data_IF_262329795930
#
_entry.id   IF_262329795930
#
_cell.length_a   1.000
_cell.length_b   1.000
_cell.length_c   1.000
_cell.angle_alpha   90.00
_cell.angle_beta   90.00
_cell.angle_gamma   90.00
#
_symmetry.space_group_name_H-M   'P 1'
#
loop_
_entity.id
_entity.type
_entity.pdbx_description
1 polymer ?
#
# COMPACT_ATOMS: atom_id res chain seq x y z
N UNK A 1 28.62 12.66 3.87
CA UNK A 1 28.15 13.29 2.92
C UNK A 1 26.68 12.18 2.71
N UNK A 2 25.65 13.15 2.86
CA UNK A 2 24.15 12.61 2.79
C UNK A 2 23.98 12.24 1.38
N UNK A 3 23.42 10.89 1.20
CA UNK A 3 23.52 10.72 -0.46
C UNK A 3 22.05 11.70 -0.91
N UNK A 4 22.16 12.01 -2.09
CA UNK A 4 20.90 13.19 -2.40
C UNK A 4 19.69 11.95 -2.69
N UNK A 5 18.57 12.41 -2.30
CA UNK A 5 17.36 12.25 -2.66
C UNK A 5 17.17 12.11 -3.75
N UNK A 6 16.83 10.75 -4.57
CA UNK A 6 16.27 10.74 -5.55
C UNK A 6 14.85 10.05 -5.60
N UNK A 7 13.64 10.12 -6.65
CA UNK A 7 12.41 9.87 -6.83
C UNK A 7 12.06 10.03 -8.13
N UNK A 8 11.62 8.48 -8.61
CA UNK A 8 11.07 8.30 -9.91
C UNK A 8 9.96 8.01 -10.03
N UNK A 9 9.10 7.95 -10.68
CA UNK A 9 7.30 8.22 -10.88
C UNK A 9 7.28 6.97 -12.10
N UNK A 10 6.38 6.20 -11.27
CA UNK A 10 5.91 5.10 -11.80
C UNK A 10 3.92 5.11 -12.10
N UNK A 11 3.63 4.76 -13.11
CA UNK A 11 2.07 4.71 -13.46
C UNK A 11 1.97 3.44 -13.06
N UNK A 12 0.72 3.32 -12.20
CA UNK A 12 0.15 2.30 -11.59
C UNK A 12 -1.17 1.77 -12.35
N UNK A 13 -1.67 0.26 -12.56
CA UNK A 13 -2.91 0.20 -13.28
C UNK A 13 -3.70 0.84 -12.62
N UNK A 14 -3.66 1.40 -11.97
CA UNK A 14 -5.62 2.38 -11.28
C UNK A 14 -4.72 4.18 -11.86
N UNK A 15 -5.45 4.18 -13.06
CA UNK A 15 -5.03 5.65 -13.48
C UNK A 15 -4.96 6.92 -12.71
N UNK A 16 -5.86 6.63 -11.38
CA UNK A 16 -5.93 8.02 -10.37
C UNK A 16 -5.06 8.04 -9.19
N UNK A 17 -4.15 6.74 -9.69
CA UNK A 17 -3.05 6.26 -8.44
C UNK A 17 -1.23 6.74 -9.36
N UNK A 18 -0.70 7.25 -8.73
CA UNK A 18 0.64 7.45 -9.14
C UNK A 18 2.11 6.89 -7.92
N UNK A 19 2.88 6.15 -8.56
CA UNK A 19 3.78 5.74 -7.65
C UNK A 19 4.91 6.38 -7.37
N UNK A 20 5.58 7.09 -6.88
CA UNK A 20 6.77 7.48 -6.39
C UNK A 20 7.59 6.67 -5.68
N UNK A 21 8.79 6.45 -6.39
CA UNK A 21 10.19 5.28 -6.07
C UNK A 21 11.05 6.07 -5.16
N UNK A 22 11.55 5.85 -4.05
CA UNK A 22 12.65 6.32 -3.69
C UNK A 22 14.16 5.82 -3.52
N UNK A 23 15.10 6.22 -3.84
CA UNK A 23 16.30 5.63 -3.10
C UNK A 23 16.84 4.92 -1.48
N UNK A 24 16.14 5.57 -0.73
CA UNK A 24 15.63 5.34 0.67
C UNK A 24 14.67 4.78 1.17
N UNK A 25 14.77 3.98 2.16
CA UNK A 25 13.66 2.87 2.97
C UNK A 25 12.87 3.92 3.88
N UNK A 26 11.83 3.55 3.37
CA UNK A 26 10.91 4.86 4.58
C UNK A 26 10.50 4.09 5.49
N UNK A 27 10.21 2.78 5.51
CA UNK A 27 9.67 1.62 6.40
C UNK A 27 10.26 0.11 6.24
N UNK A 28 11.11 0.12 7.50
CA UNK A 28 12.47 -0.73 7.28
C UNK A 28 11.26 -2.09 7.04
N UNK A 29 10.63 -2.54 8.00
CA UNK A 29 9.70 -3.56 8.27
C UNK A 29 8.95 -3.94 7.43
N UNK A 30 9.50 -5.25 7.03
CA UNK A 30 8.89 -5.96 5.73
C UNK A 30 7.53 -6.28 6.06
N UNK A 31 6.69 -5.92 5.07
CA UNK A 31 4.99 -6.30 4.70
C UNK A 31 4.59 -4.76 5.98
N UNK A 32 5.20 -4.11 6.57
CA UNK A 32 4.57 -2.69 6.62
C UNK A 32 4.06 -1.76 6.00
N UNK A 33 3.47 -0.91 5.75
CA UNK A 33 2.57 -0.05 5.46
C UNK A 33 1.80 0.87 6.05
N UNK A 34 1.42 2.09 5.63
CA UNK A 34 0.54 2.82 6.37
C UNK A 34 0.02 3.60 5.19
N UNK A 35 -1.49 3.83 5.32
CA UNK A 35 -2.41 4.41 4.42
C UNK A 35 -2.92 5.72 5.08
N UNK A 36 -2.90 6.52 4.38
CA UNK A 36 -4.07 7.83 4.95
C UNK A 36 -4.95 8.45 3.69
N UNK A 37 -6.37 7.84 4.51
CA UNK A 37 -7.67 8.34 2.97
C UNK A 37 -8.33 9.55 3.44
N UNK A 38 -7.56 10.39 4.81
CA UNK A 38 -8.09 11.86 4.93
C UNK A 38 -7.13 12.58 5.70
N UNK A 39 -7.14 14.02 5.22
CA UNK A 39 -6.08 14.83 6.00
C UNK A 39 -5.86 14.63 6.96
N UNK A 40 -7.27 14.54 7.88
CA UNK A 40 -7.25 14.41 9.47
C UNK A 40 -6.18 13.21 10.17
N UNK A 41 -6.56 11.86 9.18
CA UNK A 41 -5.78 11.02 9.76
C UNK A 41 -4.12 11.26 9.76
N UNK A 42 -3.77 12.18 8.58
CA UNK A 42 -2.45 12.26 7.68
C UNK A 42 -1.91 13.27 9.07
N UNK A 43 -2.44 13.62 9.87
CA UNK A 43 -1.87 14.76 10.52
C UNK A 43 -1.14 14.62 11.67
N UNK A 44 -0.73 13.13 11.60
CA UNK A 44 0.29 12.15 12.67
C UNK A 44 1.72 12.46 12.01
N UNK A 45 2.10 12.64 10.20
CA UNK A 45 2.92 12.28 9.63
C UNK A 45 3.23 13.57 8.70
N UNK A 46 4.30 14.28 9.25
CA UNK A 46 4.51 15.65 8.81
C UNK A 46 4.30 15.71 6.64
N UNK A 47 5.05 14.50 6.40
CA UNK A 47 5.38 14.34 4.82
C UNK A 47 3.84 13.77 4.37
N UNK A 48 2.70 13.31 4.83
CA UNK A 48 1.50 12.92 4.38
C UNK A 48 0.81 14.49 4.84
N UNK A 49 0.72 15.15 5.40
CA UNK A 49 0.26 16.04 5.90
C UNK A 49 0.48 16.53 4.85
N UNK A 50 1.74 17.26 4.41
CA UNK A 50 1.93 18.49 3.88
C UNK A 50 1.49 17.82 2.16
N UNK A 51 1.94 16.53 1.67
CA UNK A 51 1.01 15.98 0.59
C UNK A 51 -0.24 16.07 0.19
N UNK A 52 -1.39 16.10 1.32
CA UNK A 52 -2.65 16.68 1.66
C UNK A 52 -2.78 17.69 1.35
N UNK A 53 -1.74 18.71 1.45
CA UNK A 53 -2.09 20.33 1.09
C UNK A 53 -2.52 20.24 -0.41
N UNK A 54 -2.25 19.57 -1.61
CA UNK A 54 -2.84 19.36 -2.56
C UNK A 54 -4.30 19.24 -2.30
N UNK A 55 -5.11 19.96 -2.63
CA UNK A 55 -6.53 19.71 -3.01
C UNK A 55 -7.30 18.63 -3.61
N UNK A 56 -6.23 18.18 -4.66
CA UNK A 56 -7.04 16.99 -5.44
C UNK A 56 -6.32 15.69 -5.21
N UNK A 57 -5.59 15.48 -3.87
CA UNK A 57 -5.07 14.09 -3.47
C UNK A 57 -6.47 13.70 -2.27
N UNK A 58 -6.55 12.70 -2.53
CA UNK A 58 -7.70 11.71 -1.56
C UNK A 58 -7.19 10.57 -0.70
N UNK A 59 -5.64 10.16 -1.25
CA UNK A 59 -5.53 9.13 -0.61
C UNK A 59 -3.50 9.25 -0.28
N UNK A 60 -3.01 8.81 0.45
CA UNK A 60 -1.43 8.17 0.56
C UNK A 60 -1.25 6.74 0.93
N UNK A 61 -0.50 6.22 0.68
CA UNK A 61 0.13 5.19 0.80
C UNK A 61 1.46 5.06 1.04
N UNK A 62 2.02 4.28 1.71
CA UNK A 62 3.54 4.76 2.10
C UNK A 62 4.30 3.06 2.52
N UNK A 63 4.67 2.63 1.64
CA UNK A 63 5.63 1.20 1.74
C UNK A 63 6.82 1.27 1.54
N UNK A 64 7.68 0.18 2.78
CA UNK A 64 9.34 0.24 2.03
C UNK A 64 9.55 1.35 1.60
N UNK A 65 10.22 1.53 0.36
CA UNK A 65 10.82 2.56 -0.17
C UNK A 65 9.85 3.54 -1.22
N UNK A 66 8.64 3.01 -1.43
CA UNK A 66 7.77 3.97 -2.32
C UNK A 66 6.45 4.56 -1.23
N UNK A 67 6.06 5.67 -2.36
CA UNK A 67 5.00 6.46 -2.05
C UNK A 67 3.65 6.27 -2.73
N UNK A 68 2.92 5.78 -2.96
CA UNK A 68 1.29 5.87 -3.74
C UNK A 68 0.55 7.38 -3.19
N UNK A 69 0.37 7.73 -4.32
CA UNK A 69 -0.34 8.99 -4.23
C UNK A 69 -1.59 8.61 -5.12
N UNK A 70 -2.98 8.98 -4.10
CA UNK A 70 -4.26 8.84 -4.98
C UNK A 70 -5.01 10.37 -5.32
N UNK A 71 -5.42 10.27 -6.52
CA UNK A 71 -6.17 11.91 -6.58
C UNK A 71 -7.59 11.49 -7.50
N UNK A 72 -7.98 13.22 -7.34
CA UNK A 72 -9.30 13.00 -7.60
C UNK A 72 -9.33 13.06 -9.65
N UNK A 73 -10.89 13.68 -10.09
CA UNK A 73 -10.30 13.74 -11.23
C UNK A 73 -10.07 15.66 -11.74
N UNK A 74 -9.60 15.96 -10.61
CA UNK A 74 -9.66 17.87 -10.98
C UNK A 74 -8.05 18.18 -12.17
N UNK A 75 -7.57 16.80 -11.54
CA UNK A 75 -6.15 17.14 -12.58
C UNK A 75 -5.47 15.96 -13.43
N UNK A 76 -4.40 16.46 -14.38
CA UNK A 76 -3.84 15.16 -14.78
C UNK A 76 -2.45 15.15 -14.13
N UNK A 77 -1.59 13.70 -14.27
CA UNK A 77 -0.80 13.49 -13.46
C UNK A 77 0.29 14.42 -14.23
N UNK A 78 0.67 14.39 -15.67
CA UNK A 78 2.02 15.51 -16.23
C UNK A 78 1.68 16.94 -15.75
N UNK A 79 0.71 17.23 -14.99
CA UNK A 79 0.74 18.85 -14.25
C UNK A 79 1.23 18.90 -12.80
N UNK A 80 0.93 17.74 -12.61
CA UNK A 80 1.04 17.86 -10.96
C UNK A 80 2.72 17.29 -10.44
N UNK A 81 2.92 16.23 -11.23
CA UNK A 81 3.94 15.28 -10.87
C UNK A 81 5.51 15.96 -9.83
N UNK A 82 5.91 16.81 -10.68
CA UNK A 82 6.37 17.79 -10.60
C UNK A 82 7.27 17.99 -9.14
N UNK A 83 5.92 18.76 -9.12
CA UNK A 83 5.22 19.59 -7.82
C UNK A 83 5.52 18.35 -6.33
N UNK A 84 4.68 17.38 -6.79
CA UNK A 84 4.69 16.50 -5.27
C UNK A 84 5.99 16.08 -5.54
N UNK A 85 7.06 15.45 -6.60
CA UNK A 85 7.61 15.34 -6.04
C UNK A 85 9.07 15.94 -5.68
N UNK A 86 8.58 17.27 -5.70
CA UNK A 86 9.71 18.08 -5.11
C UNK A 86 9.65 18.43 -3.80
N UNK A 87 7.85 18.25 -3.67
CA UNK A 87 7.83 18.38 -2.08
C UNK A 87 8.02 17.30 -1.17
N UNK A 88 8.21 16.38 -2.08
CA UNK A 88 8.37 14.82 -0.83
C UNK A 88 9.92 14.63 -0.93
N UNK A 89 10.46 15.07 -1.86
CA UNK A 89 12.43 15.30 -1.80
C UNK A 89 12.43 16.50 -0.52
N UNK A 90 11.96 17.73 -0.69
CA UNK A 90 11.81 18.82 0.03
C UNK A 90 11.56 18.70 1.64
N UNK A 91 10.45 17.46 2.06
CA UNK A 91 10.38 17.30 3.43
C UNK A 91 11.29 15.72 3.89
N UNK A 92 11.55 15.12 2.84
CA UNK A 92 12.45 14.13 3.70
C UNK A 92 13.90 14.52 4.04
N UNK A 93 14.09 15.52 2.99
CA UNK A 93 15.70 16.33 3.04
C UNK A 93 15.73 17.17 4.69
N UNK A 94 14.13 17.72 5.44
CA UNK A 94 14.27 17.97 6.69
C UNK A 94 14.66 16.96 7.70
N UNK A 95 14.78 15.58 7.30
CA UNK A 95 14.98 14.96 8.72
C UNK A 95 13.52 14.41 9.82
N UNK A 96 12.43 14.85 9.29
CA UNK A 96 11.77 14.84 10.30
C UNK A 96 11.17 13.18 10.05
N UNK A 97 10.50 12.73 11.08
CA UNK A 97 10.26 11.30 11.27
C UNK A 97 9.07 11.17 10.62
N UNK A 98 8.99 10.21 10.20
CA UNK A 98 7.89 9.59 8.98
C UNK A 98 6.25 9.77 9.96
N UNK A 99 6.23 9.39 10.84
CA UNK A 99 5.20 9.74 12.19
C UNK A 99 5.66 10.57 13.44
N UNK A 100 5.15 11.34 13.92
CA UNK A 100 5.17 12.21 15.06
C UNK A 100 4.26 11.66 16.09
N UNK A 101 3.24 10.61 15.92
CA UNK A 101 2.22 9.98 16.76
C UNK A 101 2.21 8.69 16.16
N UNK A 102 0.85 8.21 17.17
CA UNK A 102 0.57 6.76 16.63
C UNK A 102 -0.83 6.93 16.02
N UNK A 103 -0.18 6.07 15.02
CA UNK A 103 -1.43 5.75 14.02
C UNK A 103 -2.84 5.89 14.64
N UNK A 104 -3.43 6.71 14.27
CA UNK A 104 -5.44 6.12 14.66
C UNK A 104 -6.13 5.29 13.86
N UNK A 105 -5.26 3.85 13.80
CA UNK A 105 -5.90 3.10 12.70
C UNK A 105 -7.35 2.42 13.64
N UNK A 106 -8.15 2.78 12.85
CA UNK A 106 -9.39 2.53 13.63
C UNK A 106 -9.31 0.60 12.69
N UNK A 107 -8.30 0.14 12.26
CA UNK A 107 -8.20 -0.60 12.44
C UNK A 107 -7.08 -1.33 13.06
N UNK A 108 -7.30 -1.64 14.05
CA UNK A 108 -6.46 -2.79 15.07
C UNK A 108 -6.21 -3.62 14.32
N UNK A 109 -4.67 -3.58 13.05
CA UNK A 109 -4.35 -5.19 13.34
C UNK A 109 -4.62 -6.06 14.13
N UNK A 110 -6.39 -6.46 13.85
CA UNK A 110 -6.48 -7.53 14.89
C UNK A 110 -5.11 -8.84 14.53
N UNK A 111 -4.98 -8.80 16.05
CA UNK A 111 -3.46 -9.57 16.12
C UNK A 111 -4.30 -10.60 15.20
N UNK A 112 -3.71 -11.51 13.84
CA UNK A 112 -4.08 -12.36 13.35
C UNK A 112 -3.22 -13.21 14.19
N UNK A 113 -4.52 -13.93 15.16
CA UNK A 113 -3.98 -15.25 15.67
C UNK A 113 -3.36 -16.41 14.73
N UNK A 114 -2.14 -15.87 14.55
CA UNK A 114 -1.52 -17.13 13.50
C UNK A 114 -1.42 -18.02 14.73
N UNK A 115 -2.46 -19.27 14.93
CA UNK A 115 -2.77 -19.92 15.05
C UNK A 115 -2.68 -22.08 15.04
N UNK A 116 -2.38 -21.61 13.68
CA UNK A 116 -2.39 -22.36 12.86
C UNK A 116 -1.32 -22.56 11.42
N UNK A 117 -0.31 -23.79 11.63
CA UNK A 117 0.70 -24.26 9.93
C UNK A 117 -0.14 -23.84 8.56
N UNK A 118 -1.44 -23.79 8.54
CA UNK A 118 -2.11 -23.70 7.51
C UNK A 118 -2.01 -21.96 7.11
N UNK A 119 -2.13 -21.45 8.56
CA UNK A 119 -1.89 -19.56 7.83
C UNK A 119 -0.87 -19.09 7.51
N UNK A 120 0.10 -19.89 8.38
CA UNK A 120 1.83 -19.09 8.06
C UNK A 120 1.88 -19.68 6.59
N UNK A 121 1.66 -20.85 6.12
CA UNK A 121 1.61 -21.44 4.41
C UNK A 121 1.08 -20.24 4.13
N UNK A 122 -0.15 -19.59 4.12
CA UNK A 122 -0.94 -18.87 3.18
C UNK A 122 -0.22 -17.34 3.04
N UNK A 123 0.51 -16.96 4.23
CA UNK A 123 1.08 -15.81 4.32
C UNK A 123 2.74 -15.78 3.87
N UNK A 124 3.01 -16.81 3.81
CA UNK A 124 4.32 -16.85 2.90
C UNK A 124 4.61 -17.33 1.42
N UNK A 125 3.30 -18.02 1.26
CA UNK A 125 3.20 -17.71 -0.34
C UNK A 125 2.59 -16.75 -0.75
N UNK A 126 1.60 -15.48 0.04
CA UNK A 126 1.47 -14.34 -0.48
C UNK A 126 2.82 -13.97 -0.73
N UNK A 127 3.71 -13.63 0.69
CA UNK A 127 4.72 -13.09 0.58
C UNK A 127 5.53 -13.09 -0.50
N UNK A 128 5.79 -14.39 -0.65
CA UNK A 128 6.63 -14.67 -1.94
C UNK A 128 6.84 -14.73 -3.91
N UNK A 129 4.95 -14.70 -3.86
CA UNK A 129 4.17 -14.92 -4.86
C UNK A 129 3.49 -13.78 -5.52
N UNK A 130 2.73 -13.21 -4.29
CA UNK A 130 1.70 -11.98 -4.82
C UNK A 130 2.02 -10.38 -4.16
N UNK A 131 2.98 -10.44 -3.48
CA UNK A 131 3.42 -9.63 -2.67
C UNK A 131 3.98 -8.78 -3.41
N UNK A 132 5.15 -9.19 -4.43
CA UNK A 132 6.24 -8.49 -5.29
C UNK A 132 5.47 -7.69 -6.70
N UNK A 133 4.51 -8.60 -6.84
CA UNK A 133 3.55 -8.09 -8.05
C UNK A 133 2.83 -6.82 -7.06
N UNK A 134 1.73 -6.61 -6.28
CA UNK A 134 0.99 -5.77 -6.06
C UNK A 134 1.99 -4.61 -5.24
N UNK A 135 3.52 -4.66 -4.69
CA UNK A 135 4.37 -3.75 -4.71
C UNK A 135 4.45 -3.03 -5.74
N UNK A 136 4.84 -3.70 -7.07
CA UNK A 136 5.20 -3.39 -7.97
C UNK A 136 3.68 -2.35 -8.72
N UNK A 137 2.36 -2.39 -8.61
CA UNK A 137 1.49 -2.03 -9.00
C UNK A 137 1.63 -0.77 -7.68
N UNK A 138 2.21 -0.67 -6.29
CA UNK A 138 2.23 0.60 -5.71
C UNK A 138 0.90 0.01 -4.85
N UNK A 139 0.92 -0.74 -4.32
CA UNK A 139 0.05 -1.17 -3.39
C UNK A 139 0.26 -2.41 -2.58
N UNK A 140 -0.56 -2.72 -1.49
CA UNK A 140 0.08 -4.32 -0.71
C UNK A 140 -1.53 -5.36 -0.76
N UNK A 141 -0.86 -6.07 -0.29
CA UNK A 141 -1.79 -7.20 0.16
C UNK A 141 -1.48 -7.79 1.26
N UNK A 142 -2.20 -7.94 2.34
CA UNK A 142 -2.55 -8.39 4.04
C UNK A 142 -3.40 -9.69 4.16
N UNK A 143 -3.08 -10.66 4.35
CA UNK A 143 -3.58 -11.89 5.30
C UNK A 143 -4.73 -11.41 6.85
N UNK A 144 -5.74 -11.75 6.29
CA UNK A 144 -6.83 -11.06 7.45
C UNK A 144 -7.50 -12.17 8.23
N UNK A 145 -7.79 -13.22 7.28
CA UNK A 145 -8.18 -14.48 8.02
C UNK A 145 -8.44 -15.91 7.55
N UNK A 146 -8.41 -16.83 8.25
CA UNK A 146 -8.33 -18.28 6.81
C UNK A 146 -9.79 -19.05 7.75
N UNK A 147 -10.78 -19.10 7.06
CA UNK A 147 -12.10 -19.55 7.76
C UNK A 147 -12.92 -20.63 7.31
N UNK A 148 -13.25 -21.94 7.34
CA UNK A 148 -14.07 -22.81 6.32
C UNK A 148 -13.46 -22.58 4.98
N UNK A 149 -12.04 -23.27 4.72
CA UNK A 149 -11.69 -22.80 3.27
C UNK A 149 -11.52 -21.25 2.96
N UNK A 150 -12.02 -20.56 3.21
CA UNK A 150 -12.02 -19.24 2.77
C UNK A 150 -11.10 -18.86 3.67
N UNK A 151 -9.99 -18.19 2.55
CA UNK A 151 -9.33 -17.01 2.52
C UNK A 151 -9.47 -15.26 2.49
N UNK A 152 -9.47 -13.87 3.76
CA UNK A 152 -10.00 -13.05 3.48
C UNK A 152 -8.34 -12.61 3.69
N UNK A 153 -8.15 -11.43 2.46
CA UNK A 153 -7.11 -10.93 2.36
C UNK A 153 -7.81 -9.21 2.32
N UNK A 154 -6.88 -8.48 2.88
CA UNK A 154 -7.13 -6.92 2.69
C UNK A 154 -5.76 -6.29 1.91
N UNK A 155 -6.63 -5.43 0.64
CA UNK A 155 -5.95 -4.62 -0.37
C UNK A 155 -5.61 -3.13 0.03
N UNK A 156 -4.34 -2.69 0.17
CA UNK A 156 -4.23 -1.33 0.44
C UNK A 156 -3.65 -0.51 -0.95
N UNK A 157 -3.87 0.53 -0.96
CA UNK A 157 -2.81 1.28 -1.96
C UNK A 157 -3.43 1.42 -3.42
N UNK A 158 -2.73 1.42 -4.17
CA UNK A 158 -3.04 1.37 -5.95
C UNK A 158 -4.33 0.73 -6.03
N UNK A 159 -4.31 -0.86 -5.26
CA UNK A 159 -5.24 -2.07 -5.24
C UNK A 159 -6.76 -1.62 -4.65
N UNK A 160 -6.80 -0.53 -4.21
CA UNK A 160 -8.08 0.06 -3.34
C UNK A 160 -8.64 0.74 -4.49
N UNK A 161 -9.91 0.88 -4.87
CA UNK A 161 -10.98 1.61 -5.92
C UNK A 161 -10.30 0.92 -7.45
N UNK A 162 -10.09 0.35 -7.93
CA UNK A 162 -9.11 -0.20 -8.97
C UNK A 162 -10.51 -0.75 -9.39
N UNK A 163 -10.74 -0.27 -10.76
CA UNK A 163 -12.36 -1.09 -11.49
C UNK A 163 -11.89 -2.08 -12.02
N UNK A 164 -10.28 -2.16 -12.79
CA UNK A 164 -10.02 -3.79 -13.08
C UNK A 164 -9.12 -4.67 -12.65
N UNK A 165 -8.54 -4.72 -11.42
CA UNK A 165 -7.56 -5.55 -11.27
C UNK A 165 -8.12 -6.35 -9.97
N UNK A 166 -9.12 -5.98 -9.35
CA UNK A 166 -9.74 -6.80 -8.06
C UNK A 166 -10.05 -8.22 -8.53
N UNK A 167 -10.92 -8.13 -9.97
CA UNK A 167 -11.13 -9.75 -10.09
C UNK A 167 -9.76 -10.60 -10.73
N UNK A 168 -8.76 -9.81 -11.61
CA UNK A 168 -7.51 -10.08 -11.69
C UNK A 168 -6.67 -10.69 -10.75
N UNK A 169 -6.44 -9.87 -9.79
CA UNK A 169 -5.33 -10.08 -8.47
C UNK A 169 -6.71 -11.38 -7.67
N UNK A 170 -7.48 -11.16 -7.29
CA UNK A 170 -8.43 -12.21 -6.82
C UNK A 170 -8.28 -13.51 -7.29
N UNK A 171 -8.58 -13.59 -8.39
CA UNK A 171 -8.43 -14.92 -9.59
C UNK A 171 -7.04 -15.81 -9.57
N UNK A 172 -5.86 -14.97 -9.43
CA UNK A 172 -4.92 -15.16 -9.16
C UNK A 172 -3.75 -15.49 -7.70
N UNK A 173 -4.44 -14.85 -6.72
CA UNK A 173 -4.23 -15.42 -5.73
C UNK A 173 -5.33 -16.72 -5.47
N UNK A 174 -6.41 -16.28 -5.57
CA UNK A 174 -7.60 -17.94 -5.58
C UNK A 174 -6.46 -18.94 -6.41
N UNK A 175 -6.30 -18.98 -7.37
CA UNK A 175 -5.61 -20.00 -8.48
C UNK A 175 -4.18 -20.17 -7.34
N UNK A 176 -3.37 -19.55 -7.28
CA UNK A 176 -1.98 -20.00 -6.74
C UNK A 176 -2.32 -20.57 -5.06
N UNK A 177 -3.28 -20.43 -4.26
CA UNK A 177 -3.09 -20.96 -3.01
C UNK A 177 -4.39 -22.11 -2.82
N UNK A 178 -5.24 -22.43 -3.54
CA UNK A 178 -5.87 -23.16 -4.36
C UNK A 178 -4.73 -24.61 -5.06
N UNK A 179 -4.03 -24.00 -5.82
CA UNK A 179 -2.95 -25.05 -5.72
C UNK A 179 -1.96 -25.48 -5.04
N UNK A 180 -1.33 -24.68 -4.21
CA UNK A 180 -0.07 -25.00 -3.47
C UNK A 180 -0.93 -25.85 -1.84
N UNK A 181 -2.12 -25.12 -1.60
CA UNK A 181 -2.92 -25.55 -0.81
C UNK A 181 -4.54 -25.97 -0.95
N UNK A 182 -4.76 -26.86 -0.79
CA UNK A 182 -6.10 -27.87 -0.72
C UNK A 182 -6.67 -27.51 -0.38
N UNK A 183 -6.47 -27.35 1.24
CA UNK A 183 -7.65 -26.56 2.55
C UNK A 183 -8.68 -25.29 1.78
N UNK A 184 -7.73 -24.61 1.10
CA UNK A 184 -8.05 -23.20 0.43
C UNK A 184 -8.98 -23.41 -0.68
N UNK A 185 -10.30 -23.35 -0.86
CA UNK A 185 -11.43 -23.48 -1.73
C UNK A 185 -11.57 -22.27 -2.59
N UNK A 186 -11.64 -20.71 -1.42
CA UNK A 186 -11.69 -19.87 -1.95
C UNK A 186 -11.29 -18.81 -1.38
N UNK A 187 -10.97 -17.08 -2.15
CA UNK A 187 -10.04 -16.37 -1.56
C UNK A 187 -10.96 -15.14 -1.47
N UNK A 188 -11.29 -14.01 -0.38
CA UNK A 188 -12.25 -13.00 -0.36
C UNK A 188 -11.19 -11.71 -0.55
N UNK A 189 -11.64 -10.24 -0.54
CA UNK A 189 -10.67 -9.32 -0.65
C UNK A 189 -11.56 -8.23 0.28
N UNK A 190 -11.11 -7.71 1.19
CA UNK A 190 -11.89 -6.57 1.85
C UNK A 190 -10.80 -5.40 1.01
N UNK A 191 -11.74 -4.45 0.86
CA UNK A 191 -11.18 -2.72 0.47
C UNK A 191 -11.65 -2.29 1.90
N UNK A 192 -10.86 -1.74 2.54
CA UNK A 192 -10.91 -0.96 4.22
C UNK A 192 -11.21 0.43 3.63
#
# INVERSE_FOLDING_TARGET
MTTPITIYSEMTPNPVTMKFVLNLILIEEKGKSIEFRTKEKAEVSPLAKKIFEFLFVTGIFISSNFITVTKDESCEWYEVVLEIKELIKTQLAKGEPLLTGELITEETEVPVNISGDIEQKIISLLDEYIRPAVEGDGGAIHFKSFENGTVTVTLKGSCHGCPSPNTTLKQGVETLLRKMLPEVERVITETV
#
